data_IF_481411848387
#
_entry.id   IF_481411848387
#
_cell.length_a   1.000
_cell.length_b   1.000
_cell.length_c   1.000
_cell.angle_alpha   90.00
_cell.angle_beta   90.00
_cell.angle_gamma   90.00
#
_symmetry.space_group_name_H-M   'P 1'
#
loop_
_entity.id
_entity.type
_entity.pdbx_description
1 polymer ?
#
# COMPACT_ATOMS: atom_id res chain seq x y z
N UNK A 1 -9.08 1.91 -33.99
CA UNK A 1 -8.96 2.05 -32.55
C UNK A 1 -8.44 3.00 -32.00
N UNK A 2 -9.73 3.69 -31.45
CA UNK A 2 -9.56 5.27 -30.80
C UNK A 2 -8.33 5.04 -29.91
N UNK A 3 -6.97 5.55 -29.78
CA UNK A 3 -5.60 5.81 -28.86
C UNK A 3 -6.75 6.78 -28.05
N UNK A 4 -7.19 6.14 -26.93
CA UNK A 4 -7.27 7.57 -25.85
C UNK A 4 -6.00 7.93 -25.01
N UNK A 5 -5.70 8.65 -25.43
CA UNK A 5 -4.22 9.17 -25.06
C UNK A 5 -5.30 9.70 -23.52
N UNK A 6 -5.15 9.08 -22.34
CA UNK A 6 -5.17 9.61 -21.20
C UNK A 6 -4.23 10.45 -20.90
N UNK A 7 -4.46 11.75 -20.86
CA UNK A 7 -3.80 13.04 -20.57
C UNK A 7 -2.80 12.52 -19.55
N UNK A 8 -1.43 12.81 -19.71
CA UNK A 8 -0.22 12.07 -18.40
C UNK A 8 -0.45 12.47 -17.36
N UNK A 9 -1.22 12.05 -16.60
CA UNK A 9 -1.29 12.10 -14.93
C UNK A 9 -0.18 12.82 -14.13
N UNK A 10 -0.68 14.46 -13.67
CA UNK A 10 0.31 15.05 -13.03
C UNK A 10 0.31 14.48 -11.69
N UNK A 11 1.84 14.79 -11.04
CA UNK A 11 2.08 14.06 -9.39
C UNK A 11 0.59 14.13 -8.98
N UNK A 12 0.01 15.38 -8.55
CA UNK A 12 -1.45 15.78 -7.69
C UNK A 12 -2.55 14.90 -8.46
N UNK A 13 -2.79 14.56 -9.63
CA UNK A 13 -3.74 13.63 -9.57
C UNK A 13 -3.36 12.75 -9.21
N UNK A 14 -2.28 11.75 -9.38
CA UNK A 14 -1.88 10.62 -9.51
C UNK A 14 -1.92 10.09 -7.96
N UNK A 15 -1.51 11.09 -7.05
CA UNK A 15 -1.35 10.97 -5.63
C UNK A 15 -2.41 10.82 -4.98
N UNK A 16 -3.41 11.87 -5.61
CA UNK A 16 -4.69 12.15 -4.75
C UNK A 16 -5.39 10.68 -4.98
N UNK A 17 -5.51 10.07 -6.38
CA UNK A 17 -6.07 9.20 -6.57
C UNK A 17 -5.81 8.07 -5.83
N UNK A 18 -4.41 7.97 -5.75
CA UNK A 18 -3.71 6.62 -5.53
C UNK A 18 -4.05 6.52 -3.73
N UNK A 19 -4.01 7.48 -3.10
CA UNK A 19 -4.19 7.67 -1.77
C UNK A 19 -5.04 7.83 -1.15
N UNK A 20 -6.70 8.28 -2.54
CA UNK A 20 -8.17 7.61 -2.30
C UNK A 20 -8.54 5.82 -2.25
N UNK A 21 -7.85 5.52 -3.30
CA UNK A 21 -7.83 4.43 -3.46
C UNK A 21 -7.16 3.22 -2.16
N UNK A 22 -6.23 3.55 -2.26
CA UNK A 22 -5.89 2.84 -0.62
C UNK A 22 -6.66 3.31 0.28
N UNK A 23 -6.97 3.77 1.12
CA UNK A 23 -7.75 4.15 1.70
C UNK A 23 -9.09 3.59 2.01
N UNK A 24 -9.82 2.58 0.45
CA UNK A 24 -10.50 1.92 0.63
C UNK A 24 -10.50 0.20 0.34
N UNK A 25 -9.16 0.49 -1.05
CA UNK A 25 -8.54 -0.64 -1.59
C UNK A 25 -10.00 -1.67 -2.44
N UNK A 26 -10.86 -1.66 -2.56
CA UNK A 26 -12.29 -1.77 -3.56
C UNK A 26 -12.35 -1.20 -5.00
N UNK A 27 -12.23 -2.09 -5.93
CA UNK A 27 -12.19 -2.09 -7.36
C UNK A 27 -13.86 -1.56 -7.61
N UNK A 28 -14.79 -2.58 -6.86
CA UNK A 28 -16.37 -2.43 -7.08
C UNK A 28 -16.77 -1.33 -6.26
N UNK A 29 -16.47 -1.10 -5.35
CA UNK A 29 -16.77 0.64 -4.88
C UNK A 29 -16.81 1.60 -5.53
N UNK A 30 -15.26 1.79 -6.29
CA UNK A 30 -15.07 3.00 -7.44
C UNK A 30 -15.33 3.13 -8.67
N UNK A 31 -15.96 1.64 -9.34
CA UNK A 31 -16.54 1.48 -10.38
C UNK A 31 -18.04 1.83 -10.38
N UNK A 32 -18.72 1.58 -9.14
CA UNK A 32 -19.74 2.14 -9.02
C UNK A 32 -20.59 3.42 -8.91
N UNK A 33 -19.55 4.30 -8.78
CA UNK A 33 -19.23 5.61 -9.15
C UNK A 33 -18.15 6.05 -10.05
N UNK A 34 -18.00 5.76 -11.05
CA UNK A 34 -17.22 5.90 -12.27
C UNK A 34 -15.69 5.86 -11.92
N UNK A 35 -15.41 5.83 -11.28
CA UNK A 35 -13.94 5.73 -10.61
C UNK A 35 -13.52 6.68 -9.62
N UNK A 36 -11.96 6.64 -8.98
CA UNK A 36 -11.84 7.93 -7.93
C UNK A 36 -11.70 8.83 -8.46
N UNK A 37 -12.59 9.95 -8.19
CA UNK A 37 -12.84 11.12 -8.82
C UNK A 37 -11.63 12.33 -8.53
N UNK A 38 -11.09 13.08 -9.18
CA UNK A 38 -10.14 14.17 -9.01
C UNK A 38 -10.61 15.11 -7.68
N UNK A 39 -9.63 15.54 -7.47
CA UNK A 39 -9.65 16.11 -5.88
C UNK A 39 -11.00 17.19 -5.84
N UNK A 40 -11.09 17.68 -6.70
CA UNK A 40 -12.02 18.84 -6.69
C UNK A 40 -13.57 18.36 -6.46
N UNK A 41 -13.58 16.85 -7.42
CA UNK A 41 -15.00 16.30 -7.30
C UNK A 41 -15.35 15.42 -6.51
N UNK A 42 -13.95 15.42 -5.30
CA UNK A 42 -14.53 14.80 -4.30
C UNK A 42 -15.53 14.59 -3.71
N UNK A 43 -15.90 15.78 -3.71
CA UNK A 43 -17.94 15.95 -2.96
C UNK A 43 -18.73 15.07 -3.79
N UNK A 44 -18.68 15.19 -5.09
CA UNK A 44 -19.86 14.80 -5.74
C UNK A 44 -19.66 13.00 -5.62
N UNK A 45 -17.89 12.88 -5.84
CA UNK A 45 -17.91 10.71 -5.53
C UNK A 45 -18.58 10.72 -4.14
N UNK A 46 -18.23 11.37 -3.35
CA UNK A 46 -18.79 11.07 -1.62
C UNK A 46 -20.51 10.95 -2.02
N UNK A 47 -21.52 12.05 -2.50
CA UNK A 47 -22.53 12.50 -2.59
C UNK A 47 -23.12 11.05 -4.00
N UNK A 48 -22.40 10.39 -4.81
CA UNK A 48 -23.03 9.45 -5.40
C UNK A 48 -22.98 8.13 -4.75
N UNK A 49 -21.66 8.05 -4.08
CA UNK A 49 -21.36 6.90 -3.14
C UNK A 49 -22.23 6.58 -2.37
N UNK A 50 -23.21 7.40 -1.41
CA UNK A 50 -24.07 7.86 -0.34
C UNK A 50 -25.53 7.51 -1.29
N UNK A 51 -25.91 7.75 -2.79
CA UNK A 51 -27.22 7.42 -3.17
C UNK A 51 -27.20 6.61 -4.08
N UNK A 52 -25.60 6.03 -4.45
CA UNK A 52 -25.95 4.61 -4.66
C UNK A 52 -26.02 2.73 -3.65
N UNK A 53 -25.84 3.54 -2.53
CA UNK A 53 -25.94 3.05 -1.12
C UNK A 53 -24.72 1.67 -1.24
N UNK A 54 -23.10 2.42 -1.60
CA UNK A 54 -21.85 1.96 -1.87
C UNK A 54 -21.56 1.46 -0.34
N UNK A 55 -21.89 0.23 -0.61
CA UNK A 55 -20.58 -0.07 1.32
C UNK A 55 -19.24 -0.60 0.60
N UNK A 56 -18.63 0.10 2.07
CA UNK A 56 -17.03 0.57 1.08
C UNK A 56 -16.04 -0.85 2.03
N UNK A 57 -16.47 -2.19 1.61
CA UNK A 57 -15.89 -3.12 2.37
C UNK A 57 -14.84 -3.21 1.02
N UNK A 58 -13.29 -3.96 2.02
CA UNK A 58 -12.16 -4.51 1.08
C UNK A 58 -12.11 -5.65 1.74
N UNK A 59 -12.06 -6.73 0.89
CA UNK A 59 -11.86 -8.33 1.31
C UNK A 59 -10.50 -8.11 2.21
N UNK A 60 -9.51 -7.28 1.55
CA UNK A 60 -7.75 -7.37 1.85
C UNK A 60 -7.21 -7.24 3.21
N UNK A 61 -7.75 -5.90 3.28
CA UNK A 61 -7.28 -5.15 4.80
C UNK A 61 -8.61 -4.18 5.39
N UNK A 62 -8.70 -3.84 6.31
CA UNK A 62 -8.99 -2.80 6.82
C UNK A 62 -7.93 -1.67 7.10
N UNK A 63 -8.60 -0.23 5.86
CA UNK A 63 -7.86 0.47 5.31
C UNK A 63 -8.55 1.83 6.27
N UNK A 64 -9.56 1.63 6.53
CA UNK A 64 -10.40 3.13 6.76
C UNK A 64 -10.72 3.35 8.41
N UNK A 65 -9.58 3.73 8.97
CA UNK A 65 -9.68 4.19 10.45
C UNK A 65 -11.13 4.83 11.11
N UNK A 66 -11.34 5.16 12.16
CA UNK A 66 -12.36 5.66 12.56
C UNK A 66 -11.85 6.85 12.82
N UNK A 67 -12.36 8.17 12.42
CA UNK A 67 -11.65 9.42 12.88
C UNK A 67 -12.72 9.50 14.94
N UNK A 68 -12.00 10.35 15.47
CA UNK A 68 -12.67 10.63 16.78
C UNK A 68 -13.51 11.78 16.57
N UNK A 69 -15.01 10.86 17.63
CA UNK A 69 -15.75 11.58 17.11
C UNK A 69 -17.14 10.71 16.95
N UNK A 70 -18.56 11.20 17.72
CA UNK A 70 -19.57 10.35 17.63
C UNK A 70 -20.54 9.98 16.33
N UNK A 71 -19.69 10.57 15.51
CA UNK A 71 -20.89 10.73 13.79
C UNK A 71 -20.34 9.68 12.78
N UNK A 72 -19.59 9.67 12.78
CA UNK A 72 -18.61 8.59 12.04
C UNK A 72 -19.17 7.14 12.05
N UNK A 73 -20.24 7.24 11.60
CA UNK A 73 -21.06 5.65 11.75
C UNK A 73 -20.91 4.87 10.71
N UNK A 74 -21.41 5.48 9.47
CA UNK A 74 -20.76 4.24 8.21
C UNK A 74 -19.26 4.98 7.87
N UNK A 75 -18.98 3.80 6.75
CA UNK A 75 -17.56 3.52 5.86
C UNK A 75 -17.36 4.99 4.94
N UNK A 76 -18.17 5.44 4.48
CA UNK A 76 -18.75 6.34 3.55
C UNK A 76 -18.48 8.21 4.49
N UNK A 77 -19.10 7.60 5.37
CA UNK A 77 -18.53 9.38 5.80
C UNK A 77 -17.46 9.58 6.42
N UNK A 78 -16.37 8.55 6.70
CA UNK A 78 -15.36 8.07 7.26
C UNK A 78 -14.39 8.99 6.07
N UNK A 79 -14.27 8.34 5.13
CA UNK A 79 -14.05 8.84 4.21
C UNK A 79 -14.00 9.75 3.74
N UNK A 80 -15.15 10.48 3.96
CA UNK A 80 -15.17 12.08 3.53
C UNK A 80 -14.39 13.01 4.51
N UNK A 81 -14.63 12.39 5.58
CA UNK A 81 -13.84 12.89 6.59
C UNK A 81 -12.14 12.66 6.75
N UNK A 82 -11.75 11.88 6.59
CA UNK A 82 -10.07 11.93 5.71
C UNK A 82 -9.89 12.07 4.81
N UNK A 83 -11.20 12.54 3.46
CA UNK A 83 -10.33 12.77 2.16
C UNK A 83 -10.25 14.78 2.49
N UNK A 84 -11.26 15.18 3.40
CA UNK A 84 -11.41 16.84 3.84
C UNK A 84 -10.15 17.02 4.50
N UNK A 85 -9.48 15.99 5.65
CA UNK A 85 -8.77 16.06 6.47
C UNK A 85 -7.03 16.54 5.01
N UNK A 86 -7.07 15.28 4.34
CA UNK A 86 -6.24 15.28 3.61
C UNK A 86 -6.52 16.52 2.39
N UNK A 87 -7.28 16.83 1.92
CA UNK A 87 -7.92 18.40 0.67
C UNK A 87 -7.00 19.41 1.52
N UNK A 88 -7.04 19.45 3.06
CA UNK A 88 -6.18 20.51 3.88
C UNK A 88 -4.44 20.96 4.03
N UNK A 89 -4.63 19.69 3.46
CA UNK A 89 -2.62 19.51 3.95
C UNK A 89 -2.32 19.10 2.04
N UNK A 90 -3.14 18.86 1.08
CA UNK A 90 -2.78 18.22 0.07
C UNK A 90 -1.59 18.69 -0.82
N UNK A 91 -1.67 20.34 -0.65
CA UNK A 91 -0.39 21.07 -1.56
C UNK A 91 0.65 21.26 -1.04
N UNK A 92 0.76 21.15 0.50
CA UNK A 92 1.64 20.97 1.14
C UNK A 92 2.18 19.29 1.03
N UNK A 93 1.65 18.19 1.04
CA UNK A 93 2.30 16.75 0.72
C UNK A 93 2.97 16.79 -0.77
N UNK A 94 1.65 17.11 -1.69
CA UNK A 94 2.74 17.23 -3.33
C UNK A 94 4.36 18.05 -3.30
N UNK A 95 4.07 19.48 -2.35
CA UNK A 95 5.25 19.89 -2.64
C UNK A 95 6.21 18.79 -1.63
N UNK A 96 6.34 18.67 -0.70
CA UNK A 96 7.11 17.64 0.12
C UNK A 96 7.52 16.23 -0.28
N UNK A 97 6.50 15.95 -1.44
CA UNK A 97 7.29 14.43 -2.14
C UNK A 97 7.59 14.99 -3.36
N UNK A 98 7.71 16.28 -4.24
CA UNK A 98 8.16 16.94 -5.33
C UNK A 98 9.72 16.67 -4.65
N UNK A 99 10.02 17.44 -3.22
CA UNK A 99 11.63 18.13 -2.86
C UNK A 99 12.03 16.64 -2.01
N UNK A 100 11.25 15.68 -1.88
CA UNK A 100 12.25 14.60 -1.67
C UNK A 100 13.14 13.89 -2.24
N UNK A 101 14.34 13.60 -1.64
CA UNK A 101 15.69 13.28 -2.24
C UNK A 101 15.43 11.71 -2.32
N UNK A 102 14.79 11.44 -1.43
CA UNK A 102 15.09 9.88 -0.79
C UNK A 102 13.61 9.43 -1.12
N UNK A 103 13.35 8.32 -1.40
CA UNK A 103 12.10 6.79 -1.04
C UNK A 103 11.62 7.02 0.57
N UNK A 104 12.44 7.23 1.18
CA UNK A 104 12.24 7.16 2.78
C UNK A 104 11.43 8.49 2.88
N UNK A 105 12.33 9.41 2.63
CA UNK A 105 11.59 10.65 2.82
C UNK A 105 9.79 11.07 2.38
N UNK A 106 9.55 10.76 1.36
CA UNK A 106 8.50 10.17 0.54
C UNK A 106 7.31 9.47 1.80
N UNK A 107 8.09 8.04 1.98
CA UNK A 107 7.26 7.23 3.00
C UNK A 107 6.93 7.96 4.33
N UNK A 108 7.87 8.68 4.91
CA UNK A 108 7.56 9.87 6.09
C UNK A 108 6.41 10.68 5.52
N UNK A 109 6.91 11.40 4.72
CA UNK A 109 5.66 12.47 4.01
C UNK A 109 4.31 11.70 4.22
N UNK A 110 4.27 10.48 3.72
CA UNK A 110 2.92 9.88 3.50
C UNK A 110 2.06 9.07 5.12
N UNK A 111 3.40 9.06 5.96
CA UNK A 111 3.27 8.68 7.03
C UNK A 111 2.73 9.13 8.40
N UNK A 112 2.65 10.77 7.96
CA UNK A 112 1.92 11.91 8.61
C UNK A 112 0.04 11.73 8.67
N UNK A 113 0.18 11.64 7.22
CA UNK A 113 -1.40 11.34 6.67
C UNK A 113 -2.18 10.51 7.88
N UNK A 114 -3.15 11.17 8.47
CA UNK A 114 -3.92 10.71 9.21
C UNK A 114 -4.53 9.00 8.17
N UNK A 115 -4.22 8.14 9.20
CA UNK A 115 -4.80 7.02 8.64
C UNK A 115 -3.50 6.06 7.77
N UNK A 116 -2.14 6.84 7.29
CA UNK A 116 -1.47 6.32 6.81
C UNK A 116 -0.60 5.48 7.22
N UNK A 117 -0.29 4.06 7.50
CA UNK A 117 0.92 4.02 8.06
C UNK A 117 1.46 2.80 7.94
N UNK A 118 3.04 2.18 7.95
CA UNK A 118 4.04 1.83 7.38
C UNK A 118 3.39 1.20 6.12
N UNK A 119 2.21 0.24 6.17
CA UNK A 119 1.91 -0.64 5.21
C UNK A 119 1.19 0.24 4.02
N UNK A 120 0.05 1.12 4.41
CA UNK A 120 -0.84 1.77 3.66
C UNK A 120 0.88 2.85 2.58
N UNK A 121 1.92 3.64 3.25
CA UNK A 121 2.72 4.13 2.95
C UNK A 121 3.47 3.22 1.47
N UNK A 122 3.87 2.02 2.05
CA UNK A 122 4.13 1.21 0.96
C UNK A 122 3.62 0.76 -0.57
N UNK A 123 2.27 0.82 -0.20
CA UNK A 123 1.50 0.65 -1.11
C UNK A 123 1.15 1.83 -1.96
N UNK A 124 1.33 2.47 -1.64
CA UNK A 124 0.98 4.45 -2.05
C UNK A 124 1.89 4.63 -3.37
N UNK A 125 3.70 4.54 -2.45
CA UNK A 125 4.81 4.77 -3.05
C UNK A 125 4.53 3.83 -3.79
N UNK A 126 4.62 2.49 -4.28
CA UNK A 126 4.45 1.82 -5.20
C UNK A 126 3.94 1.86 -6.06
N UNK A 127 2.67 2.13 -6.07
CA UNK A 127 1.80 2.39 -7.23
C UNK A 127 2.42 3.73 -7.85
N UNK A 128 2.51 4.96 -6.87
CA UNK A 128 3.60 5.91 -7.71
C UNK A 128 5.07 5.79 -8.88
N UNK A 129 5.42 4.45 -8.35
CA UNK A 129 6.34 4.40 -9.04
C UNK A 129 6.21 3.32 -10.36
N UNK A 130 4.85 2.43 -10.03
CA UNK A 130 4.84 2.04 -11.41
C UNK A 130 3.59 2.82 -12.44
N UNK A 131 3.11 3.50 -11.83
CA UNK A 131 2.66 4.90 -12.43
C UNK A 131 3.27 6.03 -12.82
N UNK A 132 5.28 5.24 -12.83
CA UNK A 132 6.17 6.50 -13.28
C UNK A 132 6.24 8.12 -12.44
N UNK A 133 5.40 8.34 -11.92
CA UNK A 133 4.91 9.39 -10.98
C UNK A 133 6.07 10.34 -10.21
N UNK A 134 6.90 9.14 -9.58
CA UNK A 134 8.27 9.19 -8.63
C UNK A 134 9.21 8.64 -9.25
N UNK A 135 10.65 9.38 -9.58
CA UNK A 135 11.99 8.88 -9.94
C UNK A 135 12.64 7.97 -8.96
N UNK A 136 11.90 6.94 -8.42
CA UNK A 136 12.25 5.80 -7.63
C UNK A 136 11.98 4.82 -8.02
N UNK A 137 12.79 3.31 -7.46
CA UNK A 137 12.68 2.12 -7.51
C UNK A 137 12.08 1.78 -6.22
N UNK A 138 11.26 0.25 -6.57
CA UNK A 138 11.08 -0.85 -5.35
C UNK A 138 12.70 -1.38 -4.82
N UNK A 139 13.61 -1.18 -5.06
CA UNK A 139 14.61 -1.16 -4.52
C UNK A 139 14.95 -0.54 -3.37
N UNK A 140 15.07 1.19 -3.65
CA UNK A 140 15.23 2.34 -2.94
C UNK A 140 14.98 2.48 -1.44
N UNK A 141 13.43 1.90 -0.79
CA UNK A 141 13.25 1.98 0.05
C UNK A 141 12.45 0.87 0.68
N UNK A 142 11.95 0.18 1.46
CA UNK A 142 11.08 -0.39 2.11
C UNK A 142 10.58 -0.34 4.10
N UNK A 143 9.54 -0.16 3.59
CA UNK A 143 9.08 -0.34 5.37
C UNK A 143 8.35 -1.73 5.73
N UNK A 144 9.25 -2.14 6.60
CA UNK A 144 8.96 -3.60 7.12
C UNK A 144 7.57 -3.84 7.65
N UNK A 145 6.56 -4.23 7.07
CA UNK A 145 5.31 -4.54 7.56
C UNK A 145 5.20 -5.99 8.99
N UNK A 146 4.15 -5.91 9.67
CA UNK A 146 4.05 -6.42 10.73
C UNK A 146 4.20 -8.02 11.01
N UNK A 147 4.50 -8.67 9.32
CA UNK A 147 4.07 -9.97 8.97
C UNK A 147 5.69 -10.32 9.10
N UNK A 148 6.37 -9.59 8.43
CA UNK A 148 7.61 -9.93 7.77
C UNK A 148 8.41 -9.27 9.02
N UNK A 149 8.42 -8.47 9.65
CA UNK A 149 9.11 -8.03 11.16
C UNK A 149 9.16 -9.77 12.15
N UNK A 150 7.94 -9.82 12.47
CA UNK A 150 7.68 -11.35 12.98
C UNK A 150 8.61 -12.21 12.31
N UNK A 151 8.37 -12.58 11.31
CA UNK A 151 9.29 -13.70 10.08
C UNK A 151 10.64 -13.81 10.32
N UNK A 152 11.16 -12.41 10.53
CA UNK A 152 12.53 -11.91 10.03
C UNK A 152 12.91 -12.65 11.78
N UNK A 153 11.93 -11.92 12.78
CA UNK A 153 12.12 -12.27 13.58
C UNK A 153 12.40 -13.66 14.18
N UNK A 154 11.50 -14.57 14.09
CA UNK A 154 11.50 -16.06 14.05
C UNK A 154 12.74 -16.71 12.80
N UNK A 155 13.13 -16.37 12.18
CA UNK A 155 14.28 -16.74 11.30
C UNK A 155 15.46 -16.24 11.66
N UNK A 156 15.76 -15.48 12.19
CA UNK A 156 16.92 -15.04 12.48
C UNK A 156 17.07 -14.42 13.59
N UNK A 157 16.37 -14.53 14.26
CA UNK A 157 16.43 -14.35 16.09
C UNK A 157 16.95 -12.61 16.24
N UNK A 158 18.30 -13.05 16.91
CA UNK A 158 18.77 -11.73 17.50
C UNK A 158 19.57 -10.76 16.13
N UNK A 159 19.94 -11.69 14.90
CA UNK A 159 19.98 -10.42 13.86
C UNK A 159 18.77 -10.00 12.80
N UNK A 160 17.50 -10.03 13.47
CA UNK A 160 16.47 -8.76 13.68
C UNK A 160 15.81 -8.75 14.60
N UNK A 161 16.73 -8.04 15.62
CA UNK A 161 16.25 -7.23 16.59
C UNK A 161 15.81 -6.25 16.17
N UNK A 162 16.03 -5.33 15.48
CA UNK A 162 15.75 -4.24 15.06
C UNK A 162 15.09 -3.47 13.91
N UNK A 163 14.78 -3.24 13.65
CA UNK A 163 14.20 -2.49 11.55
C UNK A 163 14.91 -2.62 11.04
N UNK A 164 16.18 -1.92 11.28
CA UNK A 164 16.94 -1.31 10.64
C UNK A 164 18.39 -2.96 10.09
N UNK A 165 18.27 -3.70 10.85
CA UNK A 165 18.84 -4.97 10.75
C UNK A 165 17.86 -5.77 9.60
N UNK A 166 16.66 -5.99 10.65
CA UNK A 166 15.36 -6.23 9.09
C UNK A 166 15.26 -5.96 8.09
N UNK A 167 15.85 -4.72 7.65
CA UNK A 167 15.86 -4.02 6.78
C UNK A 167 17.08 -4.42 5.55
N UNK A 168 18.13 -4.56 6.31
CA UNK A 168 18.86 -5.29 5.82
C UNK A 168 19.26 -6.58 5.43
N UNK A 169 18.48 -7.51 6.21
CA UNK A 169 18.01 -8.72 6.17
C UNK A 169 17.13 -8.66 4.79
N UNK A 170 16.65 -7.91 4.38
CA UNK A 170 15.34 -8.01 3.55
C UNK A 170 16.19 -8.01 1.99
N UNK A 171 17.59 -6.81 2.73
CA UNK A 171 18.15 -6.52 1.25
C UNK A 171 18.78 -8.05 0.84
N UNK A 172 19.67 -8.32 2.06
CA UNK A 172 20.46 -9.30 2.26
C UNK A 172 19.95 -10.38 1.10
N UNK A 173 18.23 -10.95 1.71
CA UNK A 173 17.75 -11.91 0.64
C UNK A 173 17.30 -11.44 -0.61
N UNK A 174 17.16 -10.08 -0.99
CA UNK A 174 16.55 -9.66 -2.44
C UNK A 174 19.12 -9.91 -2.99
N UNK A 175 19.03 -9.99 -2.68
CA UNK A 175 20.84 -9.97 -3.33
C UNK A 175 20.67 -11.94 -3.51
N UNK A 176 20.70 -12.44 -2.51
CA UNK A 176 20.61 -14.07 -2.95
C UNK A 176 19.46 -14.59 -3.42
N UNK A 177 18.20 -14.14 -3.84
CA UNK A 177 17.30 -14.87 -3.99
C UNK A 177 17.42 -15.78 -5.31
N UNK A 178 18.17 -15.33 -6.25
CA UNK A 178 18.93 -16.14 -7.27
C UNK A 178 19.58 -17.61 -7.11
N UNK A 179 20.60 -17.00 -6.03
CA UNK A 179 21.27 -18.32 -5.68
C UNK A 179 20.80 -19.11 -4.99
N UNK A 180 19.45 -18.74 -4.34
CA UNK A 180 18.91 -19.76 -3.31
C UNK A 180 17.67 -20.56 -3.87
N UNK A 181 16.68 -19.43 -5.40
CA UNK A 181 16.01 -20.48 -6.23
C UNK A 181 16.83 -21.54 -6.58
N UNK A 182 18.18 -21.34 -7.31
CA UNK A 182 18.62 -22.10 -8.12
C UNK A 182 18.79 -23.49 -7.27
N UNK A 183 19.85 -23.13 -6.34
CA UNK A 183 20.35 -24.44 -5.25
C UNK A 183 18.69 -25.29 -4.95
N UNK A 184 17.50 -24.50 -5.36
CA UNK A 184 16.80 -25.80 -4.94
C UNK A 184 16.02 -26.09 -6.24
N UNK A 185 16.59 -26.09 -7.73
CA UNK A 185 16.14 -26.21 -8.80
C UNK A 185 15.05 -25.64 -9.77
N UNK A 186 15.14 -24.07 -8.96
CA UNK A 186 14.45 -23.55 -9.57
C UNK A 186 15.44 -22.09 -10.49
N UNK A 187 15.50 -22.74 -11.89
CA UNK A 187 15.95 -22.16 -12.55
C UNK A 187 16.01 -20.09 -12.70
N UNK A 188 14.66 -19.88 -12.06
CA UNK A 188 14.26 -18.24 -12.29
C UNK A 188 12.80 -18.29 -12.00
N UNK A 189 12.62 -17.19 -11.18
CA UNK A 189 11.29 -16.56 -10.50
C UNK A 189 10.37 -16.45 -11.93
N UNK A 190 9.86 -17.15 -12.77
CA UNK A 190 8.48 -16.54 -13.91
C UNK A 190 9.22 -15.50 -14.73
N UNK A 191 10.85 -15.37 -15.01
CA UNK A 191 11.59 -14.50 -15.44
C UNK A 191 11.55 -12.81 -14.77
N UNK A 192 10.91 -12.54 -13.40
CA UNK A 192 11.32 -11.99 -12.84
C UNK A 192 12.00 -11.54 -11.67
N UNK A 193 13.13 -10.69 -11.18
CA UNK A 193 13.95 -10.25 -10.03
C UNK A 193 13.04 -9.83 -9.10
N UNK A 194 12.70 -10.44 -8.03
CA UNK A 194 12.52 -9.39 -6.76
C UNK A 194 12.64 -8.36 -6.39
N UNK A 195 12.02 -7.14 -6.29
CA UNK A 195 12.60 -5.87 -5.48
C UNK A 195 12.53 -6.16 -3.90
N UNK A 196 13.46 -5.35 -3.22
CA UNK A 196 13.27 -5.83 -1.60
C UNK A 196 11.60 -5.64 -1.29
N UNK A 197 10.85 -4.62 -2.18
CA UNK A 197 9.38 -4.54 -1.23
C UNK A 197 8.33 -6.17 -1.55
N UNK A 198 9.19 -6.74 -3.11
CA UNK A 198 8.02 -8.28 -3.29
C UNK A 198 8.84 -9.03 -1.94
N UNK A 199 9.96 -8.75 -1.94
CA UNK A 199 10.63 -9.83 -0.70
C UNK A 199 9.63 -9.68 0.76
N UNK A 200 9.49 -8.17 0.75
CA UNK A 200 9.13 -7.65 2.10
C UNK A 200 7.22 -8.47 2.32
N UNK A 201 6.28 -8.91 1.40
CA UNK A 201 5.87 -9.19 0.64
C UNK A 201 5.71 -10.46 1.12
N UNK A 202 6.67 -11.32 0.21
CA UNK A 202 6.72 -12.93 0.74
C UNK A 202 7.26 -13.29 1.79
N UNK A 203 8.02 -12.12 3.28
CA UNK A 203 8.07 -12.29 4.55
C UNK A 203 6.75 -12.14 5.13
N UNK A 204 6.11 -11.80 4.56
CA UNK A 204 4.71 -11.34 5.34
C UNK A 204 3.88 -12.65 5.17
N UNK A 205 3.51 -13.02 3.59
CA UNK A 205 3.45 -13.97 3.00
C UNK A 205 2.97 -15.20 4.11
N UNK A 206 4.96 -15.37 4.10
CA UNK A 206 5.31 -16.57 4.27
C UNK A 206 5.32 -16.83 5.99
N UNK A 207 5.45 -15.62 6.60
CA UNK A 207 4.47 -15.85 7.96
C UNK A 207 3.04 -16.20 8.35
N UNK A 208 2.45 -16.07 7.64
CA UNK A 208 0.88 -16.26 7.32
C UNK A 208 0.79 -18.26 7.08
N UNK A 209 1.45 -18.10 6.23
CA UNK A 209 1.81 -19.74 5.97
C UNK A 209 2.27 -20.78 6.92
N UNK A 210 3.44 -20.34 7.58
CA UNK A 210 4.18 -20.88 8.42
C UNK A 210 3.02 -21.43 9.81
N UNK A 211 2.49 -20.15 10.17
CA UNK A 211 1.62 -19.49 11.15
C UNK A 211 0.76 -21.02 11.40
N UNK A 212 0.02 -21.41 9.88
CA UNK A 212 -1.16 -22.07 9.27
C UNK A 212 -0.67 -23.30 9.75
N UNK A 213 0.17 -23.77 9.08
CA UNK A 213 1.06 -24.92 9.02
C UNK A 213 1.32 -25.89 10.86
N UNK A 214 1.42 -24.42 11.44
CA UNK A 214 2.08 -24.88 13.47
C UNK A 214 0.50 -24.39 13.80
N UNK A 215 -0.81 -24.82 13.13
CA UNK A 215 -1.75 -24.69 13.85
C UNK A 215 -2.43 -23.43 14.13
N UNK A 216 -1.33 -22.52 14.57
CA UNK A 216 -1.67 -21.21 15.25
C UNK A 216 -1.97 -19.94 14.12
N UNK A 217 -2.46 -20.36 12.98
CA UNK A 217 -3.22 -19.60 11.78
C UNK A 217 -4.17 -19.31 11.88
N UNK A 218 -4.93 -18.01 11.64
CA UNK A 218 -6.43 -18.28 11.08
C UNK A 218 -6.86 -18.60 10.12
N UNK A 219 -7.17 -19.73 9.86
CA UNK A 219 -7.75 -20.13 8.96
C UNK A 219 -9.26 -19.40 8.12
N UNK A 220 -8.71 -18.76 6.52
CA UNK A 220 -9.88 -18.18 5.83
C UNK A 220 -11.01 -18.80 5.44
N UNK A 221 -12.10 -18.90 5.36
CA UNK A 221 -13.15 -19.29 4.56
C UNK A 221 -13.42 -18.71 3.16
N UNK A 222 -12.96 -19.57 2.24
CA UNK A 222 -13.31 -18.70 1.09
C UNK A 222 -14.90 -19.37 1.00
N UNK A 223 -15.81 -18.53 0.72
CA UNK A 223 -16.78 -18.91 -0.16
C UNK A 223 -17.08 -18.95 -1.35
N UNK A 224 -17.12 -20.49 -1.93
CA UNK A 224 -17.20 -20.47 -3.25
C UNK A 224 -18.44 -19.79 -3.71
#
# INVERSE_FOLDING_TARGET
>A
MSNVVHPKQTLDDALWRTITYRLVNSIPAFEAVGGVAPRHDRGLMIATMRSKGVVLNSPAYITLPRPHGPSYHNRVDRLEAILNFLNLEFDGLVYSIQEAKTLEEISSCLKHLYGIGPFLSLQIYRDLIGAKQIPFTANDWVEIGPGAKLTLLELYGDEAKSVSMQRGLARYLTVVQEAALYSRGWNEFENVYLSICDIEHCLCEYGKYAKLVAGRGRRRYYRR
#
